data_IF_895600931377
#
_entry.id   IF_895600931377
#
_cell.length_a   1.000
_cell.length_b   1.000
_cell.length_c   1.000
_cell.angle_alpha   90.00
_cell.angle_beta   90.00
_cell.angle_gamma   90.00
#
_symmetry.space_group_name_H-M   'P 1'
#
loop_
_entity.id
_entity.type
_entity.pdbx_description
1 polymer ?
#
# COMPACT_ATOMS: atom_id res chain seq x y z
N UNK A 1 -2.95 63.19 -4.32
CA UNK A 1 -2.02 61.98 -4.23
C UNK A 1 -2.78 61.11 -5.32
N UNK A 2 -2.51 60.56 -6.13
CA UNK A 2 -3.34 59.25 -6.91
C UNK A 2 -2.95 57.90 -6.22
N UNK A 3 -3.44 56.98 -6.25
CA UNK A 3 -3.35 55.44 -5.51
C UNK A 3 -3.38 54.46 -6.91
N UNK A 4 -1.80 53.86 -6.92
CA UNK A 4 -1.37 53.41 -7.92
C UNK A 4 -2.49 52.01 -8.12
N UNK A 5 -3.07 51.53 -9.20
CA UNK A 5 -3.83 50.13 -9.17
C UNK A 5 -2.96 48.67 -9.68
N UNK A 6 -2.65 47.94 -9.30
CA UNK A 6 -1.68 46.97 -9.28
C UNK A 6 -2.29 45.66 -10.02
N UNK A 7 -2.10 45.81 -11.32
CA UNK A 7 -2.39 44.77 -12.43
C UNK A 7 -1.92 43.72 -11.86
N UNK A 8 -2.40 42.45 -11.69
CA UNK A 8 -1.98 40.98 -11.18
C UNK A 8 -2.36 40.59 -12.94
N UNK A 9 -1.12 40.09 -13.43
CA UNK A 9 -0.73 39.41 -14.67
C UNK A 9 -1.01 38.02 -13.96
N UNK A 10 -2.10 37.28 -14.60
CA UNK A 10 -2.43 36.01 -14.59
C UNK A 10 -1.14 34.55 -15.16
N UNK A 11 -0.92 33.87 -15.10
CA UNK A 11 -0.16 33.26 -15.49
C UNK A 11 -0.90 32.36 -16.47
N UNK A 12 -0.08 31.83 -17.55
CA UNK A 12 -1.00 31.10 -18.59
C UNK A 12 -1.03 29.83 -17.92
N UNK A 13 -2.16 29.03 -18.82
CA UNK A 13 -2.75 27.70 -18.05
C UNK A 13 -1.98 26.70 -18.76
N UNK A 14 -1.24 25.65 -18.02
CA UNK A 14 -0.79 24.62 -18.43
C UNK A 14 -0.57 23.85 -19.69
N UNK A 15 -2.16 23.79 -20.15
CA UNK A 15 -2.56 23.57 -21.50
C UNK A 15 -1.78 24.34 -22.47
N UNK A 16 -1.58 25.73 -22.80
CA UNK A 16 -0.88 26.21 -23.43
C UNK A 16 0.60 25.56 -23.84
N UNK A 17 1.44 25.40 -22.87
CA UNK A 17 3.04 25.00 -23.15
C UNK A 17 2.93 23.20 -23.98
N UNK A 18 1.71 22.57 -24.21
CA UNK A 18 2.51 21.77 -24.96
C UNK A 18 2.02 21.78 -26.21
N UNK A 19 1.36 22.55 -26.71
CA UNK A 19 1.13 22.74 -27.95
C UNK A 19 2.24 23.65 -28.55
N UNK A 20 3.68 24.63 -28.03
CA UNK A 20 4.99 25.32 -28.24
C UNK A 20 6.00 23.89 -28.40
N UNK A 21 5.74 23.02 -27.76
CA UNK A 21 7.33 22.03 -28.15
C UNK A 21 7.05 21.18 -29.14
N UNK A 22 5.84 21.05 -30.41
CA UNK A 22 6.14 20.45 -31.86
C UNK A 22 6.45 20.92 -32.99
N UNK A 23 7.02 21.86 -32.81
CA UNK A 23 7.62 23.01 -34.10
C UNK A 23 9.35 23.05 -34.30
N UNK A 24 9.85 22.54 -33.37
CA UNK A 24 11.35 22.72 -33.95
C UNK A 24 11.96 21.20 -33.79
N UNK A 25 11.60 20.56 -35.23
CA UNK A 25 13.27 19.50 -35.79
C UNK A 25 12.48 18.73 -36.46
N UNK A 26 12.54 19.54 -37.94
CA UNK A 26 12.07 19.19 -39.25
C UNK A 26 13.63 18.68 -39.87
N UNK A 27 14.08 17.53 -39.47
CA UNK A 27 14.98 16.64 -39.98
C UNK A 27 14.42 15.62 -40.64
N UNK A 28 14.26 16.15 -42.23
CA UNK A 28 14.16 14.72 -43.31
C UNK A 28 15.24 14.19 -43.32
N UNK A 29 15.05 13.38 -42.87
CA UNK A 29 15.58 11.80 -43.33
C UNK A 29 14.84 10.36 -43.72
N UNK A 30 14.61 10.57 -45.10
CA UNK A 30 14.29 9.61 -45.42
C UNK A 30 15.07 8.42 -45.69
N UNK A 31 14.53 7.69 -44.50
CA UNK A 31 14.60 5.85 -44.41
C UNK A 31 13.31 5.54 -44.72
N UNK A 32 13.79 4.78 -45.66
CA UNK A 32 13.12 3.05 -46.19
C UNK A 32 12.64 2.47 -45.44
N UNK A 33 10.86 2.44 -45.56
CA UNK A 33 10.14 1.75 -44.94
C UNK A 33 10.41 -0.01 -44.88
N UNK A 34 11.58 0.16 -43.65
CA UNK A 34 11.49 -1.38 -43.14
C UNK A 34 10.58 -1.74 -43.12
N UNK A 35 10.23 -3.43 -43.85
CA UNK A 35 8.67 -4.16 -43.32
C UNK A 35 8.42 -4.32 -42.02
N UNK A 36 7.81 -3.84 -41.43
CA UNK A 36 7.64 -3.99 -40.08
C UNK A 36 6.66 -5.40 -40.18
N UNK A 37 7.43 -6.29 -39.55
CA UNK A 37 6.71 -7.51 -38.92
C UNK A 37 5.61 -7.74 -38.50
N UNK A 38 4.20 -7.98 -38.77
CA UNK A 38 2.94 -7.72 -38.69
C UNK A 38 3.21 -8.48 -36.69
N UNK A 39 2.92 -7.20 -36.19
CA UNK A 39 3.03 -7.12 -34.52
C UNK A 39 1.82 -8.74 -34.44
N UNK A 40 2.12 -9.88 -34.68
CA UNK A 40 0.80 -11.11 -34.01
C UNK A 40 0.15 -10.52 -32.52
N UNK A 41 -0.63 -9.88 -33.01
CA UNK A 41 -1.71 -10.12 -31.52
C UNK A 41 -1.90 -11.36 -30.64
N UNK A 42 -1.06 -11.45 -29.82
CA UNK A 42 -1.42 -13.00 -28.88
C UNK A 42 -2.76 -13.12 -28.63
N UNK A 43 -3.40 -14.12 -29.28
CA UNK A 43 -4.60 -14.58 -29.16
C UNK A 43 -5.14 -14.12 -27.88
N UNK A 44 -6.46 -13.30 -27.87
CA UNK A 44 -7.27 -12.81 -27.05
C UNK A 44 -7.87 -14.31 -26.37
N UNK A 45 -7.37 -14.26 -24.97
CA UNK A 45 -7.76 -15.20 -24.36
C UNK A 45 -8.92 -15.68 -23.85
N UNK A 46 -9.93 -16.09 -23.92
CA UNK A 46 -10.98 -16.14 -24.22
C UNK A 46 -11.52 -17.31 -22.89
N UNK A 47 -10.97 -16.82 -21.71
CA UNK A 47 -11.62 -18.30 -20.57
C UNK A 47 -12.64 -18.34 -20.96
N UNK A 48 -13.39 -20.15 -19.74
CA UNK A 48 -14.65 -20.33 -20.10
C UNK A 48 -15.11 -20.32 -18.71
N UNK A 49 -14.45 -19.73 -17.30
CA UNK A 49 -15.26 -19.24 -16.27
C UNK A 49 -14.30 -18.42 -15.42
N UNK A 50 -15.09 -18.28 -14.40
CA UNK A 50 -14.47 -16.97 -13.77
C UNK A 50 -13.46 -17.80 -12.57
N UNK A 51 -11.93 -16.93 -12.50
CA UNK A 51 -10.93 -17.31 -10.87
C UNK A 51 -12.12 -17.38 -9.82
N UNK A 52 -11.67 -18.33 -9.21
CA UNK A 52 -12.00 -18.46 -7.78
C UNK A 52 -11.27 -18.32 -6.21
N UNK A 53 -11.65 -17.93 -4.96
CA UNK A 53 -10.58 -17.07 -3.91
C UNK A 53 -9.94 -18.78 -3.35
N UNK A 54 -10.73 -19.55 -3.54
CA UNK A 54 -9.38 -21.21 -2.73
C UNK A 54 -8.47 -21.08 -4.38
N UNK A 55 -8.91 -20.93 -5.62
CA UNK A 55 -7.82 -21.27 -6.49
C UNK A 55 -6.40 -20.12 -6.42
N UNK A 56 -7.20 -18.95 -6.25
CA UNK A 56 -5.79 -17.84 -5.69
C UNK A 56 -5.33 -18.14 -4.53
N UNK A 57 -5.71 -18.52 -3.62
CA UNK A 57 -4.91 -18.71 -1.92
C UNK A 57 -3.96 -19.82 -2.21
N UNK A 58 -4.60 -21.33 -3.33
CA UNK A 58 -4.23 -22.10 -3.42
C UNK A 58 -2.53 -21.59 -4.46
N UNK A 59 -2.62 -21.26 -5.15
CA UNK A 59 -1.67 -20.96 -6.36
C UNK A 59 -0.73 -19.64 -6.02
N UNK A 60 -1.00 -18.85 -4.89
CA UNK A 60 0.14 -18.19 -4.52
C UNK A 60 0.57 -18.38 -2.65
N UNK A 61 0.33 -19.75 -2.12
CA UNK A 61 0.59 -20.25 -1.34
C UNK A 61 1.99 -20.02 -1.02
N UNK A 62 2.76 -21.02 -2.35
CA UNK A 62 3.84 -21.01 -2.54
C UNK A 62 4.72 -19.76 -2.28
N UNK A 63 4.43 -18.49 -2.79
CA UNK A 63 5.16 -17.22 -3.25
C UNK A 63 4.88 -16.67 -1.42
N UNK A 64 3.75 -16.56 -1.07
CA UNK A 64 3.45 -15.93 0.62
C UNK A 64 4.66 -16.72 1.26
N UNK A 65 4.95 -18.03 1.21
CA UNK A 65 6.19 -18.71 2.11
C UNK A 65 7.26 -18.28 1.41
N UNK A 66 7.47 -18.19 0.28
CA UNK A 66 8.58 -17.64 -0.31
C UNK A 66 9.56 -16.71 0.38
N UNK A 67 8.76 -15.42 0.04
CA UNK A 67 8.76 -14.07 0.55
C UNK A 67 8.79 -13.67 1.83
N UNK A 68 8.52 -15.04 3.00
CA UNK A 68 8.34 -14.98 4.53
C UNK A 68 6.87 -13.93 4.59
N UNK A 69 5.66 -13.88 4.28
CA UNK A 69 4.70 -13.03 3.79
C UNK A 69 3.37 -13.38 4.64
N UNK A 70 2.28 -12.76 5.11
CA UNK A 70 1.01 -13.22 5.85
C UNK A 70 0.19 -12.68 4.36
N UNK A 71 -0.35 -13.46 3.78
CA UNK A 71 -1.78 -12.77 3.49
C UNK A 71 -2.88 -12.61 4.38
N UNK A 72 -3.01 -10.78 4.04
CA UNK A 72 -4.23 -10.38 5.11
C UNK A 72 -5.26 -10.11 4.45
N UNK A 73 -5.93 -10.39 2.96
CA UNK A 73 -6.60 -10.13 2.51
C UNK A 73 -6.72 -10.53 1.04
N UNK A 74 -7.60 -11.51 1.15
CA UNK A 74 -7.85 -11.85 -0.52
C UNK A 74 -8.79 -11.50 -0.97
N UNK A 75 -9.62 -10.51 -2.00
CA UNK A 75 -10.89 -10.46 -2.27
C UNK A 75 -11.51 -10.77 -4.14
N UNK A 76 -12.11 -11.19 -4.55
CA UNK A 76 -12.44 -10.99 -5.35
C UNK A 76 -13.86 -10.35 -6.06
N UNK A 77 -14.03 -9.30 -7.06
CA UNK A 77 -15.14 -8.43 -7.16
C UNK A 77 -15.30 -8.28 -8.56
N UNK A 78 -16.34 -8.01 -8.83
CA UNK A 78 -16.46 -7.14 -9.91
C UNK A 78 -17.57 -8.95 -10.92
N UNK A 79 -17.91 -8.38 -12.14
CA UNK A 79 -18.86 -9.75 -12.85
C UNK A 79 -17.61 -10.59 -13.60
N UNK A 80 -18.41 -11.85 -13.57
CA UNK A 80 -17.94 -13.10 -13.86
C UNK A 80 -16.49 -12.82 -14.98
N UNK A 81 -16.68 -12.45 -16.30
CA UNK A 81 -15.63 -12.17 -17.14
C UNK A 81 -14.59 -10.75 -17.25
N UNK A 82 -14.98 -10.06 -16.07
CA UNK A 82 -14.22 -8.45 -15.83
C UNK A 82 -13.96 -8.90 -14.09
N UNK A 83 -13.11 -9.21 -13.48
CA UNK A 83 -13.24 -9.64 -12.48
C UNK A 83 -11.73 -9.08 -11.88
N UNK A 84 -11.79 -8.45 -10.81
CA UNK A 84 -10.92 -7.48 -10.05
C UNK A 84 -10.05 -8.69 -8.65
N UNK A 85 -9.04 -9.41 -8.15
CA UNK A 85 -8.56 -9.80 -7.80
C UNK A 85 -7.87 -8.90 -7.05
N UNK A 86 -8.28 -8.81 -5.62
CA UNK A 86 -7.40 -7.77 -4.61
C UNK A 86 -6.44 -8.74 -3.49
N UNK A 87 -5.52 -8.74 -3.27
CA UNK A 87 -4.60 -9.61 -2.58
C UNK A 87 -3.54 -8.24 -2.01
N UNK A 88 -3.90 -8.30 -0.35
CA UNK A 88 -3.14 -7.33 0.57
C UNK A 88 -2.44 -8.71 1.25
N UNK A 89 -0.65 -8.31 1.37
CA UNK A 89 0.01 -9.10 1.76
C UNK A 89 0.89 -8.06 2.38
N UNK A 90 1.21 -8.64 3.94
CA UNK A 90 2.29 -8.37 4.89
C UNK A 90 3.54 -8.84 5.35
N UNK A 91 4.46 -8.47 5.76
CA UNK A 91 5.61 -9.21 6.41
C UNK A 91 5.42 -9.79 7.47
N UNK A 92 5.85 -11.36 7.83
CA UNK A 92 5.62 -11.80 9.29
C UNK A 92 5.87 -10.70 10.32
N UNK A 93 5.63 -11.25 11.68
CA UNK A 93 5.80 -10.41 12.94
C UNK A 93 7.08 -10.19 13.18
N UNK A 94 7.78 -10.81 12.82
CA UNK A 94 9.36 -10.84 13.08
C UNK A 94 10.23 -9.04 12.23
N UNK A 95 9.44 -9.03 10.97
CA UNK A 95 10.22 -8.00 10.65
C UNK A 95 8.77 -6.77 10.95
N UNK A 96 9.21 -5.60 11.44
CA UNK A 96 8.61 -4.43 11.97
C UNK A 96 8.88 -2.99 10.52
N UNK A 97 9.79 -3.86 9.93
CA UNK A 97 10.01 -2.65 8.23
C UNK A 97 8.38 -2.69 7.25
N UNK A 98 8.40 -1.44 7.13
CA UNK A 98 6.90 -1.82 5.52
C UNK A 98 7.71 -1.97 4.37
N UNK A 99 6.88 -3.06 3.91
CA UNK A 99 6.81 -3.34 2.76
C UNK A 99 6.83 -2.32 1.63
N UNK A 100 8.29 -1.87 0.85
CA UNK A 100 8.63 -1.39 -0.03
C UNK A 100 8.02 -1.24 -1.55
N UNK A 101 7.75 -0.41 -2.18
CA UNK A 101 7.09 -0.38 -3.79
C UNK A 101 8.28 -1.13 -4.22
N UNK A 102 9.01 -1.14 -4.44
CA UNK A 102 10.24 -2.15 -5.43
C UNK A 102 9.99 -4.01 -5.00
N UNK A 103 9.61 -4.03 -3.53
CA UNK A 103 9.33 -5.13 -2.70
C UNK A 103 7.84 -5.67 -3.33
N UNK A 104 6.90 -4.70 -3.44
CA UNK A 104 5.90 -4.88 -3.66
C UNK A 104 5.64 -5.51 -5.18
N UNK A 105 6.83 -4.98 -5.92
CA UNK A 105 6.93 -5.06 -7.26
C UNK A 105 7.18 -6.70 -7.82
N UNK A 106 8.22 -6.91 -6.96
CA UNK A 106 8.85 -8.17 -7.32
C UNK A 106 7.77 -8.88 -6.96
N UNK A 107 6.96 -9.26 -5.35
CA UNK A 107 5.73 -9.96 -4.74
C UNK A 107 4.88 -9.83 -5.80
N UNK A 108 4.26 -9.10 -6.28
CA UNK A 108 3.41 -8.56 -7.62
C UNK A 108 3.60 -10.03 -8.90
N UNK A 109 4.87 -9.56 -9.08
CA UNK A 109 5.20 -10.44 -10.47
C UNK A 109 5.50 -11.32 -10.43
N UNK A 110 5.76 -12.10 -8.98
CA UNK A 110 5.86 -13.82 -8.48
C UNK A 110 4.27 -14.20 -8.26
N UNK A 111 3.89 -13.39 -7.98
CA UNK A 111 1.64 -13.92 -8.23
C UNK A 111 1.49 -13.60 -8.98
N UNK A 112 1.76 -12.99 -10.03
CA UNK A 112 0.96 -13.09 -11.32
C UNK A 112 1.75 -14.25 -11.70
N UNK A 113 3.10 -14.60 -11.81
CA UNK A 113 3.74 -16.17 -12.72
C UNK A 113 3.06 -17.04 -11.83
N UNK A 114 2.16 -17.19 -10.52
CA UNK A 114 1.91 -18.31 -10.02
C UNK A 114 0.21 -18.79 -10.56
N UNK A 115 -0.35 -17.28 -10.46
CA UNK A 115 -1.50 -17.61 -11.24
C UNK A 115 -1.42 -18.09 -12.40
N UNK A 116 -0.74 -17.41 -13.81
CA UNK A 116 -0.56 -17.98 -14.60
C UNK A 116 -0.37 -19.37 -15.17
N UNK A 117 0.74 -20.15 -14.19
CA UNK A 117 1.12 -21.32 -13.91
C UNK A 117 -0.12 -22.47 -13.68
N UNK A 118 -0.63 -21.42 -13.02
CA UNK A 118 -2.84 -22.10 -12.22
C UNK A 118 -3.55 -22.44 -13.20
N UNK A 119 -3.13 -21.77 -14.45
CA UNK A 119 -3.98 -21.05 -15.63
C UNK A 119 -3.50 -21.49 -16.90
N UNK A 120 -3.08 -23.27 -16.67
CA UNK A 120 -2.49 -23.77 -17.80
C UNK A 120 -3.23 -23.83 -18.64
N UNK A 121 -4.22 -23.82 -18.47
CA UNK A 121 -5.30 -24.28 -19.94
C UNK A 121 -6.13 -23.04 -20.52
N UNK A 122 -5.60 -22.10 -20.20
CA UNK A 122 -6.61 -20.72 -20.05
C UNK A 122 -7.73 -20.65 -19.98
N UNK A 123 -8.50 -21.37 -19.21
CA UNK A 123 -9.72 -21.62 -18.41
C UNK A 123 -10.35 -20.08 -17.55
N UNK A 124 -9.19 -19.56 -17.16
CA UNK A 124 -9.71 -18.21 -16.69
C UNK A 124 -10.27 -17.14 -17.45
N UNK A 125 -11.76 -16.70 -16.98
CA UNK A 125 -11.82 -15.59 -18.05
C UNK A 125 -10.54 -14.13 -17.50
N UNK A 126 -10.01 -13.22 -18.22
CA UNK A 126 -9.22 -11.69 -17.89
C UNK A 126 -9.77 -11.56 -16.78
N UNK A 127 -8.86 -11.18 -15.60
CA UNK A 127 -8.90 -10.57 -14.69
C UNK A 127 -7.81 -9.09 -14.09
N UNK A 128 -8.09 -8.53 -13.62
CA UNK A 128 -7.22 -7.71 -13.18
C UNK A 128 -6.60 -7.94 -11.74
N UNK A 129 -5.25 -8.37 -11.45
CA UNK A 129 -4.63 -8.24 -10.17
C UNK A 129 -3.90 -6.68 -9.61
N UNK A 130 -4.69 -7.06 -8.23
CA UNK A 130 -4.09 -5.56 -7.56
C UNK A 130 -3.58 -6.30 -6.25
N UNK A 131 -2.10 -6.15 -6.01
CA UNK A 131 -1.17 -6.22 -4.75
C UNK A 131 -1.21 -5.27 -4.16
N UNK A 132 -1.08 -5.62 -2.99
CA UNK A 132 -1.28 -4.28 -1.94
C UNK A 132 -0.84 -5.04 -0.64
N UNK A 133 0.01 -4.29 0.20
CA UNK A 133 0.07 -3.90 1.36
C UNK A 133 -1.05 -3.62 1.97
N UNK A 134 -1.20 -3.11 3.27
CA UNK A 134 -1.84 -3.03 4.79
C UNK A 134 -1.76 -1.58 4.80
N UNK A 135 -2.64 -0.42 4.70
CA UNK A 135 -2.56 1.28 4.80
C UNK A 135 -1.59 0.90 5.83
N UNK A 136 -1.43 2.22 6.27
CA UNK A 136 -0.28 2.91 7.30
C UNK A 136 -1.05 3.10 8.11
N UNK A 137 -2.54 3.29 7.88
CA UNK A 137 -2.91 3.21 9.07
C UNK A 137 -3.80 2.23 9.67
N UNK A 138 -3.46 1.02 9.56
CA UNK A 138 -3.97 0.14 9.32
C UNK A 138 -4.71 0.02 10.99
N UNK A 139 -5.72 -0.86 11.34
CA UNK A 139 -6.63 -1.50 12.55
C UNK A 139 -5.38 -2.41 13.27
N UNK A 140 -5.57 -2.81 14.03
CA UNK A 140 -4.28 -3.11 15.45
C UNK A 140 -5.45 -4.59 15.65
N UNK A 141 -5.93 -5.58 15.39
CA UNK A 141 -6.97 -6.62 15.56
C UNK A 141 -6.45 -7.76 15.73
N UNK A 142 -4.93 -8.47 15.24
CA UNK A 142 -4.14 -9.87 16.19
C UNK A 142 -3.04 -8.82 16.81
N UNK A 143 -2.62 -9.73 17.79
CA UNK A 143 -1.38 -9.97 17.99
C UNK A 143 -0.06 -9.20 16.94
N UNK A 144 -0.15 -9.67 16.15
CA UNK A 144 0.98 -9.62 14.85
C UNK A 144 0.91 -8.72 14.56
N UNK A 145 0.11 -7.86 14.57
CA UNK A 145 -0.43 -5.95 14.34
C UNK A 145 0.85 -5.50 15.10
N UNK A 146 -0.01 -5.64 16.26
CA UNK A 146 0.49 -5.04 17.53
C UNK A 146 2.42 -5.03 17.37
N UNK A 147 3.46 -6.36 17.25
CA UNK A 147 4.41 -6.69 17.47
C UNK A 147 5.01 -5.95 16.29
N UNK A 148 4.69 -5.60 14.83
CA UNK A 148 4.84 -5.21 13.91
C UNK A 148 5.09 -4.07 14.01
N UNK A 149 3.85 -3.28 14.95
CA UNK A 149 3.52 -1.79 15.06
C UNK A 149 4.59 -1.27 16.47
N UNK A 150 5.40 -2.01 16.39
CA UNK A 150 6.88 -1.49 17.94
C UNK A 150 6.93 -0.65 17.44
N UNK A 151 7.58 0.51 18.64
CA UNK A 151 8.04 1.78 18.04
C UNK A 151 7.35 2.98 17.23
N UNK A 152 6.41 2.33 16.80
CA UNK A 152 5.41 3.35 16.59
C UNK A 152 4.23 4.22 17.23
N UNK A 153 4.05 5.29 16.66
CA UNK A 153 2.74 6.06 17.48
C UNK A 153 1.15 5.30 17.11
N UNK A 154 0.76 5.10 18.22
CA UNK A 154 -1.05 4.39 18.05
C UNK A 154 -1.53 5.18 18.87
N UNK A 155 -3.00 4.88 17.87
CA UNK A 155 -4.39 5.86 18.57
C UNK A 155 -4.53 4.14 20.01
N UNK A 156 -5.10 4.90 20.50
CA UNK A 156 -5.80 3.85 21.18
C UNK A 156 -7.48 3.86 21.66
N UNK A 157 -8.13 3.21 21.89
CA UNK A 157 -9.82 3.82 22.07
C UNK A 157 -9.90 2.84 23.30
N UNK A 158 -10.53 3.19 24.72
CA UNK A 158 -10.78 2.30 25.75
C UNK A 158 -12.09 2.06 25.67
N UNK A 159 -12.54 1.18 26.19
CA UNK A 159 -13.82 0.76 26.38
C UNK A 159 -15.31 1.45 26.42
N UNK A 160 -14.57 2.76 27.47
CA UNK A 160 -15.54 4.11 27.87
C UNK A 160 -15.48 4.99 26.21
N UNK A 161 -14.84 4.11 25.69
CA UNK A 161 -14.83 5.44 24.18
C UNK A 161 -13.32 6.58 24.21
N UNK A 162 -13.00 6.62 25.61
CA UNK A 162 -11.61 7.42 25.20
C UNK A 162 -10.61 7.20 24.54
N UNK A 163 -10.23 8.26 23.84
CA UNK A 163 -9.25 8.03 22.76
C UNK A 163 -7.84 8.65 23.06
N UNK A 164 -6.95 8.09 23.09
CA UNK A 164 -5.62 8.79 23.35
C UNK A 164 -4.11 8.17 22.50
N UNK A 165 -2.96 8.89 22.31
CA UNK A 165 -1.83 8.56 21.24
C UNK A 165 -1.18 7.50 22.62
N UNK A 166 -0.52 7.09 22.40
CA UNK A 166 0.26 6.17 22.84
C UNK A 166 1.62 5.68 21.87
N UNK A 167 2.65 5.59 22.10
CA UNK A 167 4.17 5.06 21.76
C UNK A 167 3.89 3.57 21.85
N UNK A 168 3.99 2.76 21.00
CA UNK A 168 4.20 1.13 21.63
C UNK A 168 5.56 1.25 21.85
N UNK A 169 5.89 0.43 22.21
CA UNK A 169 7.29 -0.82 23.06
C UNK A 169 7.50 -1.87 22.75
N UNK A 170 6.29 -2.45 23.16
CA UNK A 170 6.96 -4.01 23.37
C UNK A 170 5.46 -4.87 23.53
N UNK A 171 5.49 -5.67 23.15
CA UNK A 171 3.79 -6.69 23.37
C UNK A 171 4.00 -7.69 23.98
N UNK A 172 2.88 -8.07 25.27
CA UNK A 172 3.41 -8.99 26.50
C UNK A 172 2.12 -9.85 26.00
N UNK A 173 2.37 -10.83 26.87
CA UNK A 173 0.90 -11.69 26.41
C UNK A 173 -0.12 -11.23 27.39
N UNK A 174 0.01 -10.35 28.31
CA UNK A 174 -1.21 -9.51 28.83
C UNK A 174 -1.63 -8.38 28.01
N UNK A 175 -1.22 -7.78 27.31
CA UNK A 175 -1.17 -6.89 26.61
C UNK A 175 0.01 -5.80 25.64
N UNK A 176 -0.26 -5.10 25.44
CA UNK A 176 0.95 -4.06 24.92
C UNK A 176 1.42 -2.92 26.43
N UNK A 177 2.85 -2.91 25.78
CA UNK A 177 3.21 -1.68 26.96
C UNK A 177 3.67 -0.44 26.16
N UNK A 178 3.01 0.33 26.71
CA UNK A 178 2.20 1.76 26.04
C UNK A 178 3.08 3.22 26.87
N UNK A 179 3.70 3.87 25.98
CA UNK A 179 3.89 5.01 26.66
C UNK A 179 3.21 6.17 26.15
N UNK A 180 1.58 6.38 27.14
CA UNK A 180 0.68 7.47 26.75
C UNK A 180 1.53 8.60 26.38
N UNK A 181 1.32 9.78 25.49
CA UNK A 181 1.47 10.74 25.05
C UNK A 181 0.88 11.96 25.62
N UNK A 182 1.69 12.52 26.48
CA UNK A 182 1.16 13.92 27.22
C UNK A 182 0.61 15.03 26.02
N UNK A 183 -0.50 15.58 26.80
CA UNK A 183 -0.76 16.93 26.11
C UNK A 183 -0.07 18.04 26.50
N UNK A 184 0.66 18.46 25.31
CA UNK A 184 2.15 19.44 25.33
C UNK A 184 1.17 20.48 24.62
N UNK A 185 1.81 21.78 24.51
CA UNK A 185 1.17 23.21 24.20
C UNK A 185 2.21 22.99 22.90
N UNK A 186 1.29 23.72 21.54
CA UNK A 186 1.54 23.69 19.99
C UNK A 186 3.14 24.43 20.53
N UNK A 187 4.27 23.87 19.80
CA UNK A 187 5.63 24.28 19.49
C UNK A 187 6.32 23.77 20.80
N UNK A 188 6.23 23.12 22.05
CA UNK A 188 6.85 22.30 22.93
C UNK A 188 7.15 20.51 22.04
N UNK A 189 8.19 20.16 22.62
CA UNK A 189 8.46 18.92 22.30
C UNK A 189 7.38 18.00 22.67
N UNK A 190 7.39 16.51 22.44
CA UNK A 190 6.67 15.78 22.86
C UNK A 190 7.27 14.55 23.60
N UNK A 191 6.08 14.92 24.65
CA UNK A 191 6.51 13.90 25.61
C UNK A 191 5.51 12.95 26.46
N UNK A 192 6.16 12.10 26.91
CA UNK A 192 5.75 10.55 27.24
C UNK A 192 5.28 10.48 28.20
N UNK A 193 4.07 9.91 29.39
CA UNK A 193 4.84 8.85 30.22
C UNK A 193 5.33 7.63 30.43
N UNK A 194 5.96 7.37 31.86
CA UNK A 194 6.64 6.62 31.72
C UNK A 194 5.51 5.24 31.03
N UNK A 195 6.68 4.41 30.16
CA UNK A 195 6.02 2.81 29.71
C UNK A 195 5.38 2.12 30.73
N UNK A 196 3.92 2.12 30.12
CA UNK A 196 3.18 0.71 31.15
C UNK A 196 2.50 -0.32 30.22
N UNK A 197 2.08 -1.34 31.04
CA UNK A 197 1.26 -2.63 30.40
C UNK A 197 -0.05 -1.93 30.74
N UNK A 198 -0.70 -2.06 29.41
CA UNK A 198 -2.36 -2.04 29.10
C UNK A 198 -2.88 -3.60 28.77
N UNK A 199 -3.57 -4.08 29.51
CA UNK A 199 -3.86 -5.09 29.29
C UNK A 199 -5.28 -5.33 28.24
N UNK A 200 -5.13 -6.32 27.41
CA UNK A 200 -6.32 -6.90 26.16
C UNK A 200 -7.54 -6.00 26.64
N UNK A 201 -8.09 -6.31 27.84
CA UNK A 201 -9.29 -5.84 28.45
C UNK A 201 -9.94 -4.13 28.35
N UNK A 202 -8.68 -3.63 28.32
CA UNK A 202 -8.88 -2.51 28.36
C UNK A 202 -8.58 -1.64 26.88
N UNK A 203 -8.84 -2.68 25.49
CA UNK A 203 -8.95 -1.81 24.33
C UNK A 203 -9.66 -2.18 23.94
N UNK A 204 -10.66 -1.54 23.27
CA UNK A 204 -11.81 -1.56 22.48
C UNK A 204 -11.54 -1.58 20.90
N UNK A 205 -10.25 -0.61 20.66
CA UNK A 205 -10.06 -0.57 19.15
C UNK A 205 -8.77 -0.01 19.14
N UNK A 206 -7.60 0.17 18.54
CA UNK A 206 -6.50 0.77 17.93
C UNK A 206 -5.87 0.37 16.75
N UNK A 207 -5.23 1.39 16.48
CA UNK A 207 -4.88 1.74 14.63
C UNK A 207 -3.28 2.39 14.72
N UNK A 208 -2.76 2.32 13.95
CA UNK A 208 -1.61 3.24 13.93
C UNK A 208 -1.86 4.38 13.34
N UNK A 209 -0.94 5.42 13.92
CA UNK A 209 -1.39 6.42 13.71
C UNK A 209 0.08 7.53 12.98
N UNK A 210 0.01 8.25 11.86
CA UNK A 210 1.21 8.83 10.99
C UNK A 210 1.82 9.47 11.90
N UNK A 211 3.09 9.35 12.38
CA UNK A 211 4.08 10.27 12.84
C UNK A 211 4.68 10.77 12.17
N UNK A 212 4.58 12.63 11.74
CA UNK A 212 4.92 13.01 10.70
C UNK A 212 5.91 13.76 11.62
N UNK A 213 6.40 13.73 12.71
CA UNK A 213 7.24 14.24 13.53
C UNK A 213 8.65 13.70 13.66
N UNK A 214 8.56 12.01 13.79
CA UNK A 214 9.83 11.13 13.85
C UNK A 214 10.21 11.52 12.74
N UNK A 215 11.82 11.27 12.81
CA UNK A 215 12.62 11.42 11.84
C UNK A 215 12.58 10.07 11.33
N UNK A 216 12.24 9.93 9.62
CA UNK A 216 12.72 8.74 9.12
C UNK A 216 14.12 8.05 9.58
N UNK A 217 13.41 6.50 10.46
CA UNK A 217 15.06 5.88 10.57
C UNK A 217 15.50 5.34 9.60
N UNK A 218 17.06 5.61 9.34
CA UNK A 218 17.74 5.60 8.09
C UNK A 218 17.77 3.96 8.33
N UNK A 219 17.29 3.74 7.25
CA UNK A 219 17.61 1.92 6.42
C UNK A 219 18.87 1.71 6.17
N UNK A 220 19.44 1.06 7.42
CA UNK A 220 20.21 0.80 7.07
C UNK A 220 20.62 -1.01 6.24
#
# INVERSE_FOLDING_TARGET
KPKRSGSKKSAPNARARRAASRVANGVNTSRTRAEREPVVEAPVRVGTRAIREEEVAEAIAPVISEFSLVLEGLKISGPAANRTVKITVDYTAERTDSLSLDSLAEISGAISSALDRADENDEFFPYELEVSSPGATRALTERRHWERARTRLIVVTAPDGTEYLARLHEVQDEGPVLARKKNTKKGQKESYHEPSLLPWENIASAHVEIDFNSPAEPVE
#
